data_IF_707682184544
#
_entry.id   IF_707682184544
#
_cell.length_a   1.000
_cell.length_b   1.000
_cell.length_c   1.000
_cell.angle_alpha   90.00
_cell.angle_beta   90.00
_cell.angle_gamma   90.00
#
_symmetry.space_group_name_H-M   'P 1'
#
loop_
_entity.id
_entity.type
_entity.pdbx_description
1 polymer ?
#
# COMPACT_ATOMS: atom_id res chain seq x y z
N UNK A 1 48.97 -24.09 49.60
CA UNK A 1 49.61 -23.47 48.21
C UNK A 1 47.77 -23.07 47.75
N UNK A 2 47.38 -21.68 47.48
CA UNK A 2 45.92 -21.19 46.90
C UNK A 2 46.57 -20.99 45.29
N UNK A 3 45.85 -21.60 44.96
CA UNK A 3 45.92 -21.16 43.43
C UNK A 3 44.66 -19.99 43.08
N UNK A 4 45.28 -18.79 42.01
CA UNK A 4 44.67 -17.94 41.54
C UNK A 4 43.72 -18.39 40.86
N UNK A 5 42.28 -18.16 40.85
CA UNK A 5 41.53 -18.61 40.18
C UNK A 5 41.09 -17.22 38.92
N UNK A 6 41.20 -17.44 37.55
CA UNK A 6 41.63 -16.51 36.38
C UNK A 6 40.33 -15.80 36.95
N UNK A 7 40.44 -13.83 36.00
CA UNK A 7 39.77 -13.17 36.08
C UNK A 7 39.37 -13.65 34.04
N UNK A 8 37.96 -13.50 33.94
CA UNK A 8 37.77 -13.47 32.43
C UNK A 8 37.49 -12.70 32.10
N UNK A 9 37.87 -11.55 31.26
CA UNK A 9 37.49 -10.31 30.67
C UNK A 9 36.59 -10.11 29.47
N UNK A 10 35.33 -10.58 29.66
CA UNK A 10 34.33 -10.50 28.64
C UNK A 10 34.35 -9.13 27.58
N UNK A 11 34.81 -9.03 26.60
CA UNK A 11 35.33 -7.67 25.41
C UNK A 11 33.85 -7.83 24.87
N UNK A 12 32.95 -7.75 25.34
CA UNK A 12 31.54 -7.40 24.14
C UNK A 12 31.64 -6.48 22.90
N UNK A 13 32.43 -6.99 21.93
CA UNK A 13 32.57 -5.98 20.57
C UNK A 13 30.43 -5.80 20.24
N UNK A 14 30.30 -4.77 20.35
CA UNK A 14 29.43 -3.69 19.78
C UNK A 14 29.51 -3.55 18.38
N UNK A 15 29.58 -4.48 17.40
CA UNK A 15 29.87 -4.41 16.12
C UNK A 15 28.11 -3.70 16.23
N UNK A 16 28.38 -2.21 15.74
CA UNK A 16 27.26 -1.13 15.13
C UNK A 16 27.45 -1.24 13.86
N UNK A 17 26.51 -2.05 12.94
CA UNK A 17 26.14 -1.46 11.91
C UNK A 17 25.71 -0.63 11.19
N UNK A 18 26.51 0.46 10.87
CA UNK A 18 25.54 1.59 10.08
C UNK A 18 25.24 1.17 8.62
N UNK A 19 23.95 0.90 8.64
CA UNK A 19 22.96 0.92 7.45
C UNK A 19 23.57 2.05 6.66
N UNK A 20 24.18 2.35 5.85
CA UNK A 20 23.76 3.57 5.10
C UNK A 20 22.69 3.81 4.86
N UNK A 21 22.06 4.99 4.92
CA UNK A 21 20.76 5.07 4.84
C UNK A 21 21.16 6.15 3.14
N UNK A 22 20.20 4.82 1.81
CA UNK A 22 19.91 5.37 1.01
C UNK A 22 19.37 6.20 0.68
N UNK A 23 19.78 7.44 0.18
CA UNK A 23 19.17 8.89 -0.17
C UNK A 23 18.04 8.44 -1.11
N UNK A 24 17.11 9.40 -0.56
CA UNK A 24 15.51 8.83 -1.79
C UNK A 24 16.03 9.90 -3.07
N UNK A 25 15.46 8.97 -4.04
CA UNK A 25 15.11 9.87 -5.41
C UNK A 25 14.30 10.76 -5.94
N UNK A 26 14.68 11.70 -6.76
CA UNK A 26 13.78 12.43 -6.94
C UNK A 26 12.30 12.00 -7.59
N UNK A 27 12.76 11.04 -8.28
CA UNK A 27 11.50 10.44 -9.06
C UNK A 27 10.74 9.39 -7.84
N UNK A 28 11.54 8.57 -7.41
CA UNK A 28 10.92 8.02 -5.90
C UNK A 28 10.37 8.92 -4.77
N UNK A 29 10.69 10.30 -4.83
CA UNK A 29 9.54 11.67 -4.13
C UNK A 29 8.39 11.62 -4.50
N UNK A 30 8.34 12.04 -6.11
CA UNK A 30 7.42 12.14 -6.97
C UNK A 30 6.33 11.13 -7.27
N UNK A 31 6.75 9.65 -7.66
CA UNK A 31 5.85 8.86 -7.55
C UNK A 31 4.91 8.25 -5.94
N UNK A 32 5.69 8.92 -4.84
CA UNK A 32 5.37 8.47 -3.20
C UNK A 32 4.25 9.84 -3.46
N UNK A 33 4.38 10.63 -3.70
CA UNK A 33 3.45 11.63 -3.14
C UNK A 33 2.25 11.68 -4.34
N UNK A 34 2.60 11.36 -5.54
CA UNK A 34 1.53 11.31 -6.52
C UNK A 34 0.46 9.88 -6.16
N UNK A 35 1.22 8.75 -5.43
CA UNK A 35 0.58 7.59 -4.68
C UNK A 35 -0.18 7.72 -3.66
N UNK A 36 -0.16 8.96 -2.40
CA UNK A 36 -0.61 9.49 -1.84
C UNK A 36 -1.83 10.13 -1.99
N UNK A 37 -1.89 11.07 -2.70
CA UNK A 37 -2.27 12.34 -2.77
C UNK A 37 -3.69 11.41 -4.20
N UNK A 38 -3.41 10.92 -5.04
CA UNK A 38 -4.10 10.60 -6.01
C UNK A 38 -4.72 8.85 -6.69
N UNK A 39 -3.72 7.86 -5.81
CA UNK A 39 -3.65 6.61 -6.32
C UNK A 39 -3.35 6.39 -7.10
N UNK A 40 -2.05 7.31 -7.89
CA UNK A 40 -1.48 6.62 -9.06
C UNK A 40 -0.28 7.11 -9.31
N UNK A 41 0.66 6.62 -9.96
CA UNK A 41 2.11 7.06 -10.20
C UNK A 41 2.03 8.36 -11.33
N UNK A 42 2.91 9.54 -11.40
CA UNK A 42 3.43 10.54 -12.44
C UNK A 42 3.61 9.63 -13.32
N UNK A 43 2.90 10.34 -14.19
CA UNK A 43 3.11 10.20 -15.68
C UNK A 43 4.91 10.75 -16.22
N UNK A 44 5.04 10.27 -17.29
CA UNK A 44 6.39 10.91 -17.88
C UNK A 44 6.72 12.75 -17.75
N UNK A 45 5.53 13.85 -18.32
CA UNK A 45 5.35 14.81 -18.09
C UNK A 45 5.38 15.35 -17.00
N UNK A 46 4.57 15.14 -16.48
CA UNK A 46 4.44 14.80 -14.75
C UNK A 46 6.11 14.67 -13.89
N UNK A 47 6.67 13.60 -14.08
CA UNK A 47 8.17 13.37 -13.35
C UNK A 47 9.11 14.67 -14.18
N UNK A 48 8.87 14.77 -15.71
CA UNK A 48 9.72 15.86 -15.75
C UNK A 48 9.41 17.26 -15.30
N UNK A 49 8.46 17.88 -15.20
CA UNK A 49 8.33 19.02 -15.12
C UNK A 49 8.17 18.97 -13.00
N UNK A 50 8.32 18.00 -12.45
CA UNK A 50 8.47 18.11 -10.94
C UNK A 50 9.98 17.98 -11.03
N UNK A 51 10.60 17.35 -11.62
CA UNK A 51 12.21 17.29 -11.65
C UNK A 51 13.21 18.62 -12.23
N UNK A 52 12.28 19.62 -12.51
CA UNK A 52 12.67 21.31 -12.91
C UNK A 52 12.33 21.73 -12.16
N UNK A 53 11.60 21.72 -11.15
CA UNK A 53 11.62 22.04 -9.95
C UNK A 53 12.26 22.20 -8.55
N UNK A 54 12.51 22.60 -7.69
CA UNK A 54 13.02 22.74 -6.69
C UNK A 54 12.94 21.34 -5.94
N UNK A 55 13.72 21.01 -4.49
CA UNK A 55 13.78 20.16 -3.61
C UNK A 55 12.88 20.18 -2.94
N UNK A 56 11.79 19.21 -2.69
CA UNK A 56 10.42 19.20 -2.30
C UNK A 56 11.02 17.40 -1.46
N UNK A 57 10.23 17.48 -0.04
CA UNK A 57 10.12 16.20 0.60
C UNK A 57 8.62 15.74 -0.35
N UNK A 58 8.37 14.52 0.25
CA UNK A 58 7.01 13.80 0.24
C UNK A 58 5.97 14.39 0.97
N UNK A 59 5.73 15.14 1.93
CA UNK A 59 4.96 15.58 2.80
C UNK A 59 4.54 17.36 1.63
N UNK A 60 5.23 17.71 1.67
CA UNK A 60 5.39 19.12 0.98
C UNK A 60 4.82 18.84 -0.68
N UNK A 61 5.44 17.80 -1.10
CA UNK A 61 4.47 17.46 -3.00
C UNK A 61 2.96 17.25 -2.37
N UNK A 62 2.66 16.01 -1.16
CA UNK A 62 1.24 15.91 -0.85
C UNK A 62 0.30 17.42 -0.59
N UNK A 63 1.11 17.67 -0.29
CA UNK A 63 0.32 19.49 0.30
C UNK A 63 -0.25 20.01 -0.81
N UNK A 64 1.30 20.35 -1.80
CA UNK A 64 0.70 20.88 -3.22
C UNK A 64 0.12 20.17 -4.12
N UNK A 65 -0.13 18.94 -4.27
CA UNK A 65 -1.26 17.88 -4.53
C UNK A 65 -2.78 17.90 -3.94
N UNK A 66 -3.01 18.57 -2.74
CA UNK A 66 -3.89 18.57 -2.15
C UNK A 66 -4.40 19.54 -2.67
N UNK A 67 -3.49 21.10 -2.48
CA UNK A 67 -3.75 22.14 -3.28
C UNK A 67 -4.36 21.98 -4.85
N UNK A 68 -3.90 20.82 -5.50
CA UNK A 68 -4.60 20.89 -7.44
C UNK A 68 -5.68 20.03 -7.18
N UNK A 69 -6.16 19.14 -6.20
CA UNK A 69 -6.97 18.54 -5.82
C UNK A 69 -8.21 19.19 -5.84
N UNK A 70 -8.30 20.03 -4.68
CA UNK A 70 -9.49 21.59 -4.37
C UNK A 70 -9.36 21.86 -5.68
N UNK A 71 -9.15 22.02 -6.44
CA UNK A 71 -9.05 23.07 -8.12
C UNK A 71 -9.72 22.26 -9.15
N UNK A 72 -8.79 20.85 -9.28
CA UNK A 72 -9.27 19.76 -10.06
C UNK A 72 -10.37 18.63 -10.24
N UNK A 73 -11.87 18.74 -10.58
CA UNK A 73 -13.07 17.91 -10.16
C UNK A 73 -12.90 16.93 -11.20
N UNK A 74 -12.11 16.76 -11.90
CA UNK A 74 -11.43 15.56 -12.75
C UNK A 74 -10.97 14.63 -11.81
N UNK A 75 -9.49 15.09 -11.59
CA UNK A 75 -8.82 13.87 -10.78
C UNK A 75 -9.30 13.55 -9.06
N UNK A 76 -10.35 14.71 -8.49
CA UNK A 76 -10.95 14.19 -7.45
C UNK A 76 -11.70 13.42 -7.66
N UNK A 77 -12.61 12.59 -9.04
CA UNK A 77 -13.31 12.32 -9.25
C UNK A 77 -12.60 10.48 -9.13
N UNK A 78 -11.49 10.78 -10.17
CA UNK A 78 -10.84 9.64 -10.37
C UNK A 78 -9.66 9.08 -9.06
N UNK A 79 -9.64 9.88 -7.77
CA UNK A 79 -9.04 9.99 -6.64
C UNK A 79 -10.25 9.21 -5.77
N UNK A 80 -11.39 9.54 -5.78
CA UNK A 80 -12.49 8.65 -5.28
C UNK A 80 -12.69 7.62 -5.48
N UNK A 81 -12.87 7.37 -6.99
CA UNK A 81 -12.73 5.98 -7.62
C UNK A 81 -11.96 4.92 -7.39
N UNK A 82 -10.49 5.15 -7.69
CA UNK A 82 -9.26 4.80 -7.22
C UNK A 82 -9.35 4.39 -5.99
N UNK A 83 -9.95 5.09 -5.00
CA UNK A 83 -9.76 4.49 -3.52
C UNK A 83 -10.69 3.20 -3.07
N UNK A 84 -12.09 3.26 -3.63
CA UNK A 84 -13.35 2.93 -3.66
C UNK A 84 -12.46 1.32 -4.23
N UNK A 85 -12.31 1.52 -5.64
CA UNK A 85 -12.12 0.09 -6.27
C UNK A 85 -10.91 -0.29 -5.77
N UNK A 86 -9.69 -0.12 -4.77
CA UNK A 86 -8.80 -0.45 -4.10
C UNK A 86 -9.07 -0.75 -2.78
N UNK A 87 -9.89 -0.36 -2.26
CA UNK A 87 -10.49 -0.76 -1.09
C UNK A 87 -11.15 -1.85 -1.05
N UNK A 88 -12.76 -1.68 -1.55
CA UNK A 88 -13.54 -2.61 -1.74
C UNK A 88 -13.90 -3.50 -3.24
N UNK A 89 -13.32 -2.76 -4.56
CA UNK A 89 -13.68 -3.88 -5.68
C UNK A 89 -14.25 -3.34 -6.45
N UNK A 90 -15.36 -2.27 -5.81
CA UNK A 90 -16.25 -1.56 -6.85
C UNK A 90 -16.28 -0.02 -6.53
N UNK A 91 -16.51 0.66 -7.78
CA UNK A 91 -17.06 1.93 -7.78
C UNK A 91 -17.89 2.66 -6.47
N UNK A 92 -17.22 3.96 -6.40
CA UNK A 92 -18.71 4.71 -5.63
C UNK A 92 -19.81 5.08 -5.95
N UNK A 93 -20.67 4.98 -5.23
CA UNK A 93 -22.14 5.75 -5.07
C UNK A 93 -22.04 7.24 -5.85
N UNK A 94 -23.26 7.69 -6.41
CA UNK A 94 -23.19 9.24 -6.57
C UNK A 94 -23.13 9.92 -5.12
N UNK A 95 -24.04 9.50 -4.43
CA UNK A 95 -23.71 10.11 -2.84
C UNK A 95 -22.55 10.20 -2.54
N UNK A 96 -21.54 9.11 -2.85
CA UNK A 96 -20.10 8.78 -2.41
C UNK A 96 -19.04 10.00 -3.10
N UNK A 97 -19.07 10.29 -4.62
CA UNK A 97 -18.98 11.34 -4.95
C UNK A 97 -19.30 12.57 -4.65
N UNK A 98 -20.67 12.77 -4.44
CA UNK A 98 -21.05 14.18 -3.84
C UNK A 98 -20.38 14.59 -2.51
N UNK A 99 -20.21 13.71 -1.48
CA UNK A 99 -19.89 13.60 -0.35
C UNK A 99 -17.64 13.65 -0.31
N UNK A 100 -17.96 13.12 -1.00
CA UNK A 100 -16.06 13.49 -0.80
C UNK A 100 -15.61 14.36 -1.47
N UNK A 101 -16.09 14.73 -2.89
CA UNK A 101 -15.76 16.17 -3.74
C UNK A 101 -15.82 17.28 -3.32
N UNK A 102 -16.66 17.65 -2.42
CA UNK A 102 -16.31 18.61 -1.46
C UNK A 102 -15.39 18.68 -0.33
N UNK A 103 -14.46 17.86 0.24
CA UNK A 103 -13.85 17.62 0.94
C UNK A 103 -12.09 17.90 0.51
N UNK A 104 -12.10 17.78 -0.77
CA UNK A 104 -10.23 18.06 -0.87
C UNK A 104 -9.58 16.83 -0.15
N UNK A 105 -9.77 16.01 0.20
CA UNK A 105 -8.92 14.60 0.66
C UNK A 105 -8.10 13.95 -0.98
N UNK A 106 -7.16 13.60 -0.38
CA UNK A 106 -6.11 12.89 -0.98
C UNK A 106 -6.78 10.98 -1.39
N UNK A 107 -6.48 10.38 -1.70
CA UNK A 107 -6.65 9.08 -2.17
C UNK A 107 -6.03 8.35 -0.69
N UNK A 108 -5.06 8.57 0.09
CA UNK A 108 -5.19 7.46 1.52
C UNK A 108 -5.50 7.70 2.29
N UNK A 109 -6.29 9.21 2.65
CA UNK A 109 -7.12 9.52 3.18
C UNK A 109 -8.87 8.96 3.08
N UNK A 110 -9.58 9.19 2.19
CA UNK A 110 -10.24 8.39 1.41
C UNK A 110 -10.47 7.03 1.97
N UNK A 111 -8.63 6.34 1.19
CA UNK A 111 -8.93 5.03 1.29
C UNK A 111 -8.73 4.16 2.59
N UNK A 112 -8.12 5.04 3.93
CA UNK A 112 -7.95 4.72 4.97
C UNK A 112 -9.36 4.63 5.63
N UNK A 113 -10.20 6.04 5.82
CA UNK A 113 -11.64 6.03 5.44
C UNK A 113 -12.47 4.67 5.27
N UNK A 114 -12.24 4.18 4.46
CA UNK A 114 -13.27 2.73 3.68
C UNK A 114 -12.55 1.37 4.67
N UNK A 115 -11.29 1.40 4.92
CA UNK A 115 -10.90 0.43 5.46
C UNK A 115 -11.22 0.66 7.26
N UNK A 116 -11.30 1.70 7.32
CA UNK A 116 -11.90 1.69 8.75
C UNK A 116 -13.26 1.24 8.64
N UNK A 117 -14.56 1.37 7.57
CA UNK A 117 -15.74 1.39 7.57
C UNK A 117 -15.72 0.14 7.14
N UNK A 118 -14.92 -0.53 6.23
CA UNK A 118 -14.62 -2.35 6.06
C UNK A 118 -14.38 -3.08 7.54
N UNK A 119 -14.00 -2.48 7.92
CA UNK A 119 -13.32 -2.70 9.95
C UNK A 119 -14.91 -3.19 10.70
N UNK A 120 -15.69 -2.41 10.80
CA UNK A 120 -16.74 -2.27 11.53
C UNK A 120 -18.21 -2.92 10.90
N UNK A 121 -17.37 -3.47 9.40
CA UNK A 121 -18.98 -4.43 8.87
C UNK A 121 -18.67 -5.70 8.55
N UNK A 122 -19.14 -6.14 9.05
CA UNK A 122 -18.54 -7.83 9.01
C UNK A 122 -18.78 -8.28 7.20
N UNK A 123 -20.40 -7.67 7.22
CA UNK A 123 -21.08 -8.38 5.91
C UNK A 123 -20.11 -7.69 4.41
N UNK A 124 -19.55 -6.30 4.87
CA UNK A 124 -18.73 -5.62 3.71
C UNK A 124 -17.59 -6.13 3.70
N UNK A 125 -16.96 -6.99 4.61
CA UNK A 125 -15.72 -8.13 4.39
C UNK A 125 -15.99 -8.88 4.19
N UNK A 126 -16.66 -9.70 4.43
CA UNK A 126 -17.11 -10.94 3.35
C UNK A 126 -17.34 -10.60 1.56
N UNK A 127 -18.19 -9.89 1.72
CA UNK A 127 -18.40 -8.84 0.33
C UNK A 127 -17.17 -9.24 -0.44
N UNK A 128 -16.06 -8.29 -0.15
CA UNK A 128 -14.56 -7.38 -0.38
C UNK A 128 -13.65 -9.12 -0.42
N UNK A 129 -13.70 -9.88 0.55
CA UNK A 129 -13.12 -11.44 0.06
C UNK A 129 -13.69 -12.26 -0.80
N UNK A 130 -15.53 -12.28 -1.26
CA UNK A 130 -15.95 -13.30 -2.22
C UNK A 130 -15.38 -12.39 -3.89
N UNK A 131 -15.60 -10.77 -3.59
CA UNK A 131 -15.06 -10.26 -5.08
C UNK A 131 -13.16 -10.85 -5.25
N UNK A 132 -12.15 -10.90 -4.43
CA UNK A 132 -11.06 -10.88 -4.79
C UNK A 132 -11.18 -12.45 -5.08
N UNK A 133 -12.18 -13.15 -4.69
CA UNK A 133 -12.05 -14.99 -5.19
C UNK A 133 -12.27 -14.94 -6.42
N UNK A 134 -13.30 -13.94 -6.88
CA UNK A 134 -13.88 -14.07 -8.34
C UNK A 134 -13.16 -13.72 -9.28
N UNK A 135 -12.12 -12.19 -8.75
CA UNK A 135 -11.36 -11.97 -9.00
C UNK A 135 -10.07 -12.49 -9.75
N UNK A 136 -9.61 -13.35 -8.71
CA UNK A 136 -8.24 -14.24 -8.74
C UNK A 136 -8.94 -15.84 -9.25
N UNK A 137 -9.46 -16.79 -8.83
CA UNK A 137 -9.78 -17.98 -9.17
C UNK A 137 -11.17 -18.01 -9.71
N UNK A 138 -11.91 -17.07 -10.39
CA UNK A 138 -13.21 -17.04 -10.96
C UNK A 138 -14.18 -18.10 -10.46
N UNK A 139 -14.40 -17.98 -8.78
CA UNK A 139 -15.18 -18.74 -8.03
C UNK A 139 -15.01 -18.33 -6.77
N UNK A 140 -16.82 -18.39 -6.15
CA UNK A 140 -16.58 -18.12 -4.57
C UNK A 140 -15.67 -18.82 -4.05
N UNK A 141 -14.95 -18.21 -2.54
CA UNK A 141 -14.67 -19.18 -1.80
C UNK A 141 -15.55 -19.96 -0.96
N UNK A 142 -15.14 -21.30 -0.59
CA UNK A 142 -15.74 -22.01 0.31
C UNK A 142 -15.90 -21.41 1.45
N UNK A 143 -16.73 -22.38 2.67
CA UNK A 143 -17.00 -21.83 3.61
C UNK A 143 -15.78 -21.79 4.84
N UNK A 144 -14.94 -22.98 4.87
CA UNK A 144 -13.20 -22.71 5.19
C UNK A 144 -12.37 -21.86 4.60
N UNK A 145 -12.37 -21.40 3.27
CA UNK A 145 -11.47 -19.88 2.78
C UNK A 145 -12.49 -19.27 3.48
N UNK A 146 -13.54 -18.79 3.45
CA UNK A 146 -14.23 -17.38 4.08
C UNK A 146 -13.92 -17.14 5.39
N UNK A 147 -14.29 -18.43 6.08
CA UNK A 147 -13.67 -17.76 7.77
C UNK A 147 -12.45 -18.13 7.97
N UNK A 148 -11.72 -18.52 6.79
CA UNK A 148 -9.81 -17.90 7.56
C UNK A 148 -10.04 -16.57 7.26
N UNK A 149 -10.20 -15.87 6.04
CA UNK A 149 -10.26 -14.90 5.55
C UNK A 149 -10.85 -13.46 6.62
N UNK A 150 -12.41 -14.18 7.24
CA UNK A 150 -12.73 -13.89 8.24
C UNK A 150 -12.04 -13.11 9.56
N UNK A 151 -11.26 -14.34 9.88
CA UNK A 151 -10.70 -14.07 10.99
C UNK A 151 -9.24 -13.69 11.17
N UNK A 152 -8.66 -13.02 9.56
CA UNK A 152 -7.68 -12.18 9.50
C UNK A 152 -8.05 -10.73 10.15
N UNK A 153 -7.24 -10.16 10.36
CA UNK A 153 -7.33 -8.57 10.25
C UNK A 153 -7.81 -8.22 8.76
N UNK A 154 -8.34 -6.65 8.68
CA UNK A 154 -9.56 -6.40 7.67
C UNK A 154 -8.24 -5.80 6.53
N UNK A 155 -8.54 -6.53 5.27
CA UNK A 155 -7.65 -6.60 4.14
C UNK A 155 -8.28 -5.76 3.03
N UNK A 156 -7.81 -4.57 2.24
CA UNK A 156 -8.29 -3.92 0.99
C UNK A 156 -8.41 -4.97 0.21
N UNK A 157 -9.85 -4.58 -0.86
CA UNK A 157 -9.62 -6.09 -2.34
C UNK A 157 -8.25 -5.89 -2.79
N UNK A 158 -7.46 -4.57 -3.24
CA UNK A 158 -6.31 -5.03 -3.84
C UNK A 158 -5.23 -5.81 -2.68
N UNK A 159 -5.35 -5.61 -1.66
CA UNK A 159 -4.36 -6.76 -0.49
C UNK A 159 -4.72 -8.09 -0.61
N UNK A 160 -5.97 -7.95 -0.97
CA UNK A 160 -6.82 -9.71 -1.16
C UNK A 160 -6.61 -10.44 -2.78
N UNK A 161 -6.39 -9.72 -3.43
CA UNK A 161 -6.07 -9.82 -5.05
C UNK A 161 -5.11 -10.43 -4.80
N UNK A 162 -3.69 -9.91 -4.23
CA UNK A 162 -2.94 -10.39 -4.38
C UNK A 162 -2.54 -11.11 -3.77
N UNK A 163 -2.80 -10.96 -2.39
CA UNK A 163 -2.92 -12.44 -1.52
C UNK A 163 -3.37 -13.36 -2.04
N UNK A 164 -3.99 -13.65 -2.94
CA UNK A 164 -5.32 -14.96 -3.54
C UNK A 164 -4.17 -14.68 -4.86
N UNK A 165 -3.34 -14.24 -5.36
CA UNK A 165 -2.58 -13.96 -6.92
C UNK A 165 -1.49 -15.09 -6.49
N UNK A 166 -0.88 -14.53 -5.39
CA UNK A 166 0.66 -15.08 -4.67
C UNK A 166 0.24 -16.32 -4.03
N UNK A 167 -0.92 -16.66 -3.48
CA UNK A 167 -1.58 -18.45 -3.35
C UNK A 167 -1.77 -18.78 -4.23
N UNK A 168 -2.11 -18.70 -5.57
CA UNK A 168 -2.53 -18.90 -6.76
C UNK A 168 -1.52 -19.78 -7.45
N UNK A 169 -0.40 -18.59 -7.71
CA UNK A 169 1.23 -18.68 -8.43
C UNK A 169 1.78 -19.97 -7.44
N UNK A 170 1.47 -20.05 -6.26
CA UNK A 170 2.14 -21.45 -5.50
C UNK A 170 1.19 -22.55 -5.64
N UNK A 171 0.29 -22.41 -5.67
CA UNK A 171 -0.12 -23.77 -6.38
C UNK A 171 -1.14 -24.54 -5.15
N UNK A 172 -1.62 -23.26 -4.46
CA UNK A 172 -2.49 -23.91 -3.01
C UNK A 172 -1.68 -24.56 -1.96
N UNK A 173 -0.64 -24.61 -2.29
CA UNK A 173 -0.16 -25.86 -1.33
C UNK A 173 -0.14 -25.33 -0.04
N UNK A 174 -0.08 -24.56 0.39
CA UNK A 174 -0.17 -23.97 1.35
C UNK A 174 -1.05 -23.29 2.06
N UNK A 175 -1.10 -24.31 3.46
CA UNK A 175 -2.69 -24.04 4.10
C UNK A 175 -2.99 -22.33 4.92
N UNK A 176 -1.25 -21.12 4.39
CA UNK A 176 -1.40 -20.35 5.17
C UNK A 176 -0.91 -19.39 3.87
N UNK A 177 -1.33 -17.91 3.59
CA UNK A 177 -0.58 -17.00 2.96
C UNK A 177 0.59 -16.64 3.49
N UNK A 178 1.72 -16.72 3.62
CA UNK A 178 2.59 -16.31 4.02
C UNK A 178 3.53 -15.02 3.15
N UNK A 179 3.18 -13.74 3.03
CA UNK A 179 3.58 -12.75 1.83
C UNK A 179 3.20 -12.69 0.62
N UNK A 180 3.38 -11.98 -0.44
CA UNK A 180 2.70 -11.26 -1.07
C UNK A 180 4.20 -11.59 -2.03
N UNK A 181 4.13 -12.20 -3.47
CA UNK A 181 5.10 -12.12 -4.42
C UNK A 181 5.51 -10.74 -5.11
N UNK A 182 6.89 -10.88 -5.09
CA UNK A 182 7.32 -9.58 -5.83
C UNK A 182 6.74 -9.16 -7.27
N UNK A 183 6.48 -7.52 -7.74
CA UNK A 183 6.48 -7.48 -9.08
C UNK A 183 5.09 -8.59 -9.67
N UNK A 184 3.77 -8.33 -9.27
CA UNK A 184 2.77 -8.89 -9.61
C UNK A 184 2.30 -8.36 -10.42
N UNK A 185 2.29 -8.19 -11.50
CA UNK A 185 1.19 -7.51 -12.95
C UNK A 185 0.35 -8.13 -13.31
N UNK A 186 -0.64 -8.81 -12.70
CA UNK A 186 -1.57 -9.76 -12.88
C UNK A 186 -3.19 -9.47 -12.38
N UNK A 187 -4.15 -9.41 -12.34
CA UNK A 187 -5.55 -9.21 -12.37
C UNK A 187 -5.81 -8.13 -11.75
N UNK A 188 -5.15 -6.98 -12.61
CA UNK A 188 -5.25 -5.72 -12.45
C UNK A 188 -4.78 -5.35 -11.45
N UNK A 189 -3.48 -5.68 -10.65
CA UNK A 189 -2.56 -5.42 -9.50
C UNK A 189 -1.32 -5.13 -9.92
N UNK A 190 -0.78 -3.82 -10.24
CA UNK A 190 1.08 -3.91 -10.41
C UNK A 190 1.30 -3.29 -8.88
N UNK A 191 2.61 -4.21 -8.64
CA UNK A 191 3.66 -3.56 -7.23
C UNK A 191 4.73 -2.40 -7.54
N UNK A 192 5.02 -1.86 -6.60
CA UNK A 192 6.17 -0.64 -7.31
C UNK A 192 6.96 0.15 -6.25
N UNK A 193 8.14 -0.59 -5.91
CA UNK A 193 9.56 -0.29 -4.85
C UNK A 193 9.68 0.85 -4.58
N UNK A 194 9.68 1.38 -3.59
CA UNK A 194 9.96 2.23 -2.70
C UNK A 194 11.15 1.79 -1.60
N UNK A 195 12.19 2.74 -1.49
CA UNK A 195 13.14 2.76 -0.18
C UNK A 195 12.70 2.59 1.13
N UNK A 196 13.24 1.89 1.93
CA UNK A 196 12.67 2.33 3.86
C UNK A 196 12.69 3.58 3.99
N UNK A 197 13.31 4.60 3.41
CA UNK A 197 13.27 5.73 3.85
C UNK A 197 11.88 6.06 3.30
N UNK A 198 11.58 6.45 1.88
CA UNK A 198 10.58 6.71 1.13
C UNK A 198 9.18 6.18 2.01
N UNK A 199 9.44 4.98 2.30
CA UNK A 199 8.26 3.88 2.68
C UNK A 199 7.93 4.64 4.21
N UNK A 200 8.80 5.06 5.31
CA UNK A 200 8.23 5.75 6.76
C UNK A 200 8.27 7.72 6.07
N UNK A 201 8.18 7.87 4.96
CA UNK A 201 7.58 9.49 4.77
C UNK A 201 6.70 9.21 3.95
N UNK A 202 6.13 8.23 3.59
CA UNK A 202 4.48 7.75 3.03
C UNK A 202 3.83 7.49 3.75
N UNK A 203 3.91 6.68 5.47
CA UNK A 203 3.66 6.40 6.29
C UNK A 203 3.22 7.88 7.13
N UNK A 204 4.21 8.64 7.16
CA UNK A 204 4.30 9.80 7.79
C UNK A 204 3.15 10.84 7.72
N UNK A 205 3.00 10.81 5.73
CA UNK A 205 2.22 11.52 5.08
C UNK A 205 0.76 10.95 5.30
N UNK A 206 0.61 9.93 5.76
CA UNK A 206 -0.84 9.14 6.09
C UNK A 206 -1.32 7.62 5.04
N UNK A 207 -0.51 7.61 4.19
CA UNK A 207 -0.19 6.43 3.68
C UNK A 207 -0.16 4.95 4.34
N UNK A 208 -0.58 4.97 5.52
CA UNK A 208 -0.12 3.73 6.67
C UNK A 208 -0.89 2.41 5.74
N UNK A 209 -2.22 2.45 5.81
CA UNK A 209 -3.31 1.86 5.63
C UNK A 209 -2.94 0.91 3.78
N UNK A 210 -2.04 1.70 3.06
CA UNK A 210 -1.79 1.58 1.42
C UNK A 210 -0.35 0.34 1.73
N UNK A 211 0.04 0.75 2.84
CA UNK A 211 1.06 -0.82 3.65
C UNK A 211 1.15 -1.54 4.19
N UNK A 212 0.83 -2.80 3.97
CA UNK A 212 0.78 -3.93 4.56
C UNK A 212 1.86 -4.32 5.86
N UNK A 213 2.02 -5.11 6.52
CA UNK A 213 2.73 -5.20 7.44
C UNK A 213 3.83 -6.56 7.25
N UNK A 214 5.10 -5.94 7.43
CA UNK A 214 6.12 -7.16 7.76
C UNK A 214 7.38 -7.29 6.80
N UNK A 215 8.18 -6.12 6.67
CA UNK A 215 9.57 -6.44 5.70
C UNK A 215 9.79 -7.39 4.36
N UNK A 216 10.19 -6.72 3.58
CA UNK A 216 10.17 -7.28 2.07
C UNK A 216 9.63 -6.04 0.85
N UNK A 217 8.40 -6.10 0.62
CA UNK A 217 7.35 -5.87 -0.63
C UNK A 217 6.24 -4.90 -0.26
N UNK A 218 5.85 -3.89 -0.93
CA UNK A 218 4.79 -3.41 -0.44
C UNK A 218 4.02 -4.47 -1.74
N UNK A 219 3.14 -5.01 -0.72
CA UNK A 219 1.56 -4.81 -0.37
C UNK A 219 1.74 -5.29 1.15
N UNK A 220 2.10 -3.73 1.90
CA UNK A 220 3.57 -3.95 2.66
C UNK A 220 3.08 -5.56 3.67
N UNK A 221 4.61 -5.89 3.45
CA UNK A 221 5.76 -6.82 4.16
C UNK A 221 6.64 -7.27 3.52
N UNK A 222 7.70 -5.62 3.18
CA UNK A 222 8.17 -4.64 3.98
C UNK A 222 9.72 -4.17 3.35
N UNK A 223 9.28 -3.40 1.52
CA UNK A 223 10.96 -3.30 1.39
C UNK A 223 9.78 -3.09 0.12
N UNK A 224 9.95 -1.58 -0.57
CA UNK A 224 8.61 -1.30 -1.47
C UNK A 224 8.12 -1.83 -2.38
N UNK A 225 7.34 -1.83 -2.88
CA UNK A 225 5.97 -2.37 -4.17
C UNK A 225 4.94 -1.94 -3.61
N UNK A 226 4.28 -0.58 -4.33
CA UNK A 226 2.67 0.18 -4.47
C UNK A 226 1.77 -0.47 -5.74
N UNK A 227 0.64 -0.79 -4.79
CA UNK A 227 -0.12 -0.84 -6.08
C UNK A 227 -1.18 0.06 -6.13
N UNK A 228 -1.21 0.39 -7.51
CA UNK A 228 -2.30 0.73 -8.31
C UNK A 228 -3.07 0.42 -9.13
N UNK A 229 -4.54 0.45 -9.23
CA UNK A 229 -4.86 -0.18 -10.10
C UNK A 229 -4.66 0.76 -11.61
N UNK A 230 -3.97 0.11 -12.69
CA UNK A 230 -4.85 1.11 -13.86
C UNK A 230 -3.34 1.63 -14.88
N UNK A 231 -2.30 1.69 -14.10
CA UNK A 231 -1.17 1.92 -14.68
C UNK A 231 -0.31 1.28 -16.22
N UNK A 232 -1.66 1.13 -17.25
CA UNK A 232 -1.31 0.06 -18.49
C UNK A 232 -1.66 1.37 -19.33
N UNK A 233 -0.62 1.92 -19.86
CA UNK A 233 -0.21 2.59 -21.42
C UNK A 233 1.72 2.42 -21.52
#
# INVERSE_FOLDING_TARGET
MKKPGALTLLLLLFSAFTSAAIAQSKDEIINSSYFIAFGRFADNRELNEWRRGGSYTIQQMVEMHRGHLSRDNNEKVSTINRAYMDAFGWGPSGEDISYWTKQSKTYAEIFNTQINNLNSSGKSKSLVIQQSYYRVFNRAPDAAELQYWMNQRTYSFAQLVAFHTTWKNKGKNTATVAGIQDRINQNGISTYTFSPQATAAVIAAGGANVIAAGGGNVIAAGGGNVIAAGGAN
#
